data_IF_621179764522
#
_entry.id   IF_621179764522
#
_cell.length_a   1.000
_cell.length_b   1.000
_cell.length_c   1.000
_cell.angle_alpha   90.00
_cell.angle_beta   90.00
_cell.angle_gamma   90.00
#
_symmetry.space_group_name_H-M   'P 1'
#
loop_
_entity.id
_entity.type
_entity.pdbx_description
1 polymer ?
#
# COMPACT_ATOMS: atom_id res chain seq x y z
N UNK A 1 -8.49 14.69 -1.26
CA UNK A 1 -8.34 14.17 -3.03
C UNK A 1 -10.17 14.68 -3.28
N UNK A 2 -10.34 14.96 -4.48
CA UNK A 2 -11.79 15.46 -4.66
C UNK A 2 -12.24 14.48 -5.68
N UNK A 3 -13.17 13.95 -5.20
CA UNK A 3 -13.95 12.61 -5.92
C UNK A 3 -14.73 12.89 -6.90
N UNK A 4 -14.60 12.36 -8.06
CA UNK A 4 -15.62 12.53 -9.56
C UNK A 4 -16.93 11.95 -9.24
N UNK A 5 -17.26 10.94 -8.06
CA UNK A 5 -18.58 10.84 -7.96
C UNK A 5 -18.46 10.57 -6.26
N UNK A 6 -19.76 11.12 -5.76
CA UNK A 6 -20.16 10.66 -4.48
C UNK A 6 -19.44 9.30 -3.91
N UNK A 7 -19.10 8.99 -2.78
CA UNK A 7 -18.53 7.60 -2.08
C UNK A 7 -18.52 7.86 -0.75
N UNK A 8 -19.18 6.49 -0.03
CA UNK A 8 -19.08 6.66 1.57
C UNK A 8 -17.82 6.04 1.91
N UNK A 9 -17.19 5.88 2.89
CA UNK A 9 -16.38 6.20 3.95
C UNK A 9 -16.57 4.50 3.60
N UNK A 10 -17.27 3.63 3.40
CA UNK A 10 -17.37 2.10 3.42
C UNK A 10 -16.59 1.66 2.20
N UNK A 11 -17.12 2.27 0.80
CA UNK A 11 -17.05 2.26 -0.81
C UNK A 11 -15.63 2.63 -0.85
N UNK A 12 -14.99 3.68 0.11
CA UNK A 12 -13.79 3.90 -0.04
C UNK A 12 -12.85 2.77 0.38
N UNK A 13 -13.25 2.76 1.85
CA UNK A 13 -12.27 1.45 2.26
C UNK A 13 -12.38 0.25 1.60
N UNK A 14 -13.48 -0.47 1.26
CA UNK A 14 -13.55 -1.44 0.60
C UNK A 14 -12.93 -1.37 -0.80
N UNK A 15 -12.64 0.39 -1.75
CA UNK A 15 -11.88 -0.06 -2.70
C UNK A 15 -10.17 -0.54 -2.42
N UNK A 16 -9.66 0.47 -1.14
CA UNK A 16 -8.33 0.01 -0.58
C UNK A 16 -8.03 -0.77 -0.15
N UNK A 17 -9.06 -1.28 0.04
CA UNK A 17 -8.86 -3.22 0.51
C UNK A 17 -9.11 -4.42 -0.85
N UNK A 18 -8.50 -4.08 -1.86
CA UNK A 18 -8.83 -4.20 -3.36
C UNK A 18 -7.15 -4.52 -3.62
N UNK A 19 -6.48 -3.53 -3.23
CA UNK A 19 -5.19 -3.13 -3.38
C UNK A 19 -3.95 -4.34 -2.31
N UNK A 20 -3.04 -4.80 -3.28
CA UNK A 20 -1.79 -5.72 -2.69
C UNK A 20 -0.75 -4.46 -1.72
N UNK A 21 -0.93 -3.60 -2.38
CA UNK A 21 0.07 -2.41 -1.37
C UNK A 21 -0.14 -1.52 -0.39
N UNK A 22 -1.75 -1.75 0.36
CA UNK A 22 -2.51 -0.92 1.37
C UNK A 22 -2.39 -1.76 1.84
N UNK A 23 -2.01 -1.26 3.37
CA UNK A 23 -2.30 -2.00 4.67
C UNK A 23 -3.02 -0.99 5.41
N UNK A 24 -4.50 -1.54 5.80
CA UNK A 24 -5.10 -0.57 6.88
C UNK A 24 -4.98 -0.55 7.87
N UNK A 25 -4.42 0.03 8.96
CA UNK A 25 -4.15 0.51 10.12
C UNK A 25 -5.03 0.85 11.05
N UNK A 26 -4.97 1.09 12.32
CA UNK A 26 -5.82 1.64 13.10
C UNK A 26 -5.17 2.38 14.06
N UNK A 27 -5.32 3.96 14.43
CA UNK A 27 -4.34 4.51 15.74
C UNK A 27 -4.50 4.58 16.44
N UNK A 28 -5.98 3.67 17.23
CA UNK A 28 -6.22 3.92 18.47
C UNK A 28 -5.54 1.96 18.70
N UNK A 29 -4.87 1.34 17.78
CA UNK A 29 -4.04 0.14 18.24
C UNK A 29 -2.86 0.42 18.50
N UNK A 30 -2.34 1.96 18.97
CA UNK A 30 -0.92 2.43 18.74
C UNK A 30 -0.16 2.51 18.16
N UNK A 31 -0.94 1.95 16.94
CA UNK A 31 0.02 2.25 15.45
C UNK A 31 0.22 3.70 15.25
N UNK A 32 0.43 4.76 16.13
CA UNK A 32 0.29 6.15 16.10
C UNK A 32 1.47 6.72 15.37
N UNK A 33 2.60 6.40 14.82
CA UNK A 33 3.72 6.74 14.29
C UNK A 33 4.43 5.62 13.33
N UNK A 34 5.40 6.07 12.36
CA UNK A 34 6.17 5.17 12.27
C UNK A 34 7.34 4.07 12.64
N UNK A 35 7.65 4.64 13.70
CA UNK A 35 8.49 3.41 14.73
C UNK A 35 7.32 2.51 15.19
N UNK A 36 6.14 2.90 15.41
CA UNK A 36 5.02 1.39 16.16
C UNK A 36 4.73 0.50 15.13
N UNK A 37 4.51 1.35 13.74
CA UNK A 37 4.48 0.69 12.75
C UNK A 37 5.59 -0.34 12.16
N UNK A 38 6.72 0.15 12.13
CA UNK A 38 7.80 -0.49 11.73
C UNK A 38 8.04 -1.69 13.10
N UNK A 39 7.76 -1.57 14.21
CA UNK A 39 7.89 -2.41 15.35
C UNK A 39 6.56 -3.44 15.06
N UNK A 40 5.67 -3.20 15.01
CA UNK A 40 4.67 -4.10 14.50
C UNK A 40 5.32 -4.79 13.55
N UNK A 41 5.41 -4.67 12.24
CA UNK A 41 6.49 -5.75 11.36
C UNK A 41 7.34 -6.52 11.46
N UNK A 42 8.62 -5.70 12.32
CA UNK A 42 9.36 -6.62 13.00
C UNK A 42 8.78 -7.68 13.52
N UNK A 43 8.08 -7.31 14.36
CA UNK A 43 7.26 -8.62 15.47
C UNK A 43 6.64 -9.21 14.36
N UNK A 44 6.01 -9.32 13.04
CA UNK A 44 5.48 -10.20 11.83
C UNK A 44 6.68 -11.08 12.10
N UNK A 45 8.14 -10.90 12.31
CA UNK A 45 9.18 -11.08 10.97
C UNK A 45 9.68 -10.68 10.13
N UNK A 46 9.34 -9.63 9.46
CA UNK A 46 9.75 -9.12 8.35
C UNK A 46 11.36 -8.62 8.93
N UNK A 47 12.19 -8.77 7.75
CA UNK A 47 13.41 -8.28 7.63
C UNK A 47 13.59 -6.79 8.23
N UNK A 48 14.07 -5.91 8.73
CA UNK A 48 14.42 -5.25 9.31
C UNK A 48 13.11 -4.13 9.62
N UNK A 49 12.13 -4.65 9.73
CA UNK A 49 10.62 -3.82 9.96
C UNK A 49 10.33 -3.34 8.45
N UNK A 50 10.45 -4.04 7.55
CA UNK A 50 10.28 -3.62 6.14
C UNK A 50 8.78 -3.57 5.88
N UNK A 51 8.85 -2.17 5.51
CA UNK A 51 7.06 -1.83 5.14
C UNK A 51 6.99 -1.88 3.74
N UNK A 52 6.61 -2.94 2.87
CA UNK A 52 6.48 -2.89 1.41
C UNK A 52 4.92 -2.76 0.68
N UNK A 53 4.39 -1.83 1.88
CA UNK A 53 3.33 -1.52 1.54
C UNK A 53 2.68 -0.11 1.85
N UNK A 54 2.03 0.79 1.84
CA UNK A 54 1.72 1.69 2.17
C UNK A 54 0.44 1.69 3.76
N UNK A 55 1.05 2.14 5.07
CA UNK A 55 -0.06 1.77 5.78
C UNK A 55 -0.96 3.04 5.77
N UNK A 56 -2.75 2.86 6.01
CA UNK A 56 -3.08 3.93 5.91
C UNK A 56 -4.29 3.30 7.39
N UNK A 57 -3.93 4.88 7.96
CA UNK A 57 -5.07 5.07 8.90
C UNK A 57 -6.76 4.70 8.50
N UNK A 58 -7.73 3.77 9.00
CA UNK A 58 -8.73 3.48 8.04
C UNK A 58 -9.39 4.36 9.09
N UNK A 59 -9.55 4.28 10.29
CA UNK A 59 -10.36 5.47 11.60
C UNK A 59 -10.17 7.04 11.20
N UNK A 60 -9.17 7.12 10.81
CA UNK A 60 -8.27 8.69 9.85
C UNK A 60 -9.22 8.98 8.49
N UNK A 61 -10.00 8.22 7.84
CA UNK A 61 -10.36 8.56 6.83
C UNK A 61 -11.83 9.01 6.69
N UNK A 62 -12.02 10.01 6.50
CA UNK A 62 -13.03 10.69 6.39
C UNK A 62 -13.75 11.10 4.88
N UNK A 63 -14.82 10.71 4.64
CA UNK A 63 -15.26 11.90 3.57
C UNK A 63 -16.67 12.77 3.85
N UNK A 64 -16.39 13.63 3.22
CA UNK A 64 -17.31 15.44 3.38
C UNK A 64 -17.59 15.69 1.99
N UNK A 65 -18.85 15.26 1.85
CA UNK A 65 -19.39 16.14 0.46
C UNK A 65 -18.64 15.04 -0.71
N UNK A 66 -18.08 15.88 -1.64
CA UNK A 66 -17.22 14.88 -2.60
C UNK A 66 -15.65 15.23 -2.39
N UNK A 67 -15.61 15.34 -1.34
CA UNK A 67 -13.88 15.41 -0.54
C UNK A 67 -13.66 13.99 0.23
N UNK A 68 -12.15 13.34 -0.05
CA UNK A 68 -12.24 12.05 0.71
C UNK A 68 -10.42 13.25 1.49
N UNK A 69 -10.35 12.92 2.53
CA UNK A 69 -9.09 12.84 3.68
C UNK A 69 -8.86 11.92 4.54
N UNK A 70 -8.02 11.33 4.31
CA UNK A 70 -7.00 10.06 4.62
C UNK A 70 -5.15 10.74 5.25
N UNK A 71 -4.72 9.89 5.87
CA UNK A 71 -3.50 9.72 6.65
C UNK A 71 -2.68 8.34 6.12
N UNK A 72 -1.40 8.98 5.61
CA UNK A 72 -0.71 7.38 5.43
C UNK A 72 0.52 7.70 5.38
N UNK A 73 1.08 6.23 5.48
CA UNK A 73 2.81 6.38 6.03
C UNK A 73 3.63 5.47 4.99
N UNK A 74 4.54 5.93 4.55
CA UNK A 74 5.87 5.20 3.42
C UNK A 74 6.94 4.97 4.29
N UNK A 75 7.10 3.61 4.07
CA UNK A 75 8.74 3.50 4.41
C UNK A 75 9.53 3.75 3.23
N UNK A 76 10.06 4.57 3.49
CA UNK A 76 11.10 5.34 1.72
C UNK A 76 12.15 4.21 1.68
N UNK A 77 12.57 3.25 3.02
CA UNK A 77 13.91 2.18 2.43
C UNK A 77 13.39 1.12 2.02
N UNK A 78 11.74 0.97 1.78
CA UNK A 78 11.24 -0.50 1.90
C UNK A 78 10.34 -0.49 0.97
N UNK A 79 9.34 0.39 0.59
CA UNK A 79 8.15 0.91 -0.30
C UNK A 79 8.61 0.62 -2.17
N UNK A 80 9.58 0.62 -2.05
CA UNK A 80 10.67 0.16 -3.80
C UNK A 80 10.81 -0.92 -4.06
N UNK A 81 10.88 -1.87 -3.19
CA UNK A 81 11.59 -3.45 -3.02
C UNK A 81 10.94 -3.81 -3.86
N UNK A 82 9.39 -3.80 -3.73
CA UNK A 82 8.66 -4.77 -4.65
C UNK A 82 8.29 -4.54 -6.11
N UNK A 83 8.52 -3.29 -6.13
CA UNK A 83 8.44 -2.72 -7.47
C UNK A 83 9.48 -2.83 -8.62
N UNK A 84 10.71 -3.14 -8.00
CA UNK A 84 11.75 -3.10 -8.66
C UNK A 84 12.06 -4.78 -8.91
N UNK A 85 11.37 -5.59 -8.36
CA UNK A 85 11.03 -6.74 -8.25
C UNK A 85 9.94 -7.25 -9.62
N UNK A 86 9.11 -6.28 -9.80
CA UNK A 86 7.96 -6.32 -11.02
C UNK A 86 8.42 -5.66 -11.94
N UNK A 87 9.30 -4.79 -11.64
CA UNK A 87 9.89 -4.38 -13.25
C UNK A 87 11.02 -5.26 -13.77
N UNK A 88 12.15 -5.99 -13.07
CA UNK A 88 12.73 -6.96 -13.43
C UNK A 88 12.26 -7.98 -14.01
N UNK A 89 10.80 -8.87 -13.52
CA UNK A 89 9.77 -9.72 -13.67
C UNK A 89 9.04 -9.10 -15.29
N UNK A 90 8.80 -7.78 -15.42
CA UNK A 90 8.35 -7.53 -16.68
C UNK A 90 9.25 -6.97 -17.67
N UNK A 91 10.35 -7.40 -17.69
CA UNK A 91 11.92 -6.89 -18.41
C UNK A 91 12.16 -8.30 -18.83
N UNK A 92 12.43 -9.40 -18.19
CA UNK A 92 12.37 -10.54 -18.22
C UNK A 92 11.62 -11.46 -18.74
N UNK A 93 10.18 -11.60 -18.45
CA UNK A 93 9.09 -11.51 -19.29
C UNK A 93 8.71 -11.48 -20.45
N UNK A 94 8.59 -10.63 -20.89
CA UNK A 94 8.86 -10.35 -22.18
C UNK A 94 9.77 -10.61 -22.97
N UNK A 95 11.10 -10.67 -22.80
CA UNK A 95 12.06 -11.20 -23.07
C UNK A 95 11.92 -12.94 -23.38
N UNK A 96 11.35 -13.57 -22.02
CA UNK A 96 11.01 -15.19 -22.91
C UNK A 96 10.05 -15.46 -23.63
N UNK A 97 9.00 -14.52 -23.56
CA UNK A 97 7.65 -14.62 -24.69
C UNK A 97 8.51 -14.17 -26.21
N UNK A 98 9.63 -13.66 -26.59
CA UNK A 98 10.62 -12.94 -27.81
C UNK A 98 11.04 -14.47 -28.25
N UNK A 99 11.56 -15.30 -27.08
CA UNK A 99 12.16 -16.29 -27.13
C UNK A 99 11.73 -17.60 -28.16
N UNK A 100 10.83 -17.91 -27.15
CA UNK A 100 9.36 -18.46 -27.11
C UNK A 100 8.57 -18.43 -28.90
N UNK A 101 8.31 -17.29 -29.16
CA UNK A 101 8.23 -16.45 -30.45
C UNK A 101 8.68 -17.02 -31.94
N UNK A 102 10.18 -17.83 -31.45
CA UNK A 102 10.85 -17.98 -32.70
C UNK A 102 11.45 -17.30 -33.77
N UNK A 103 12.59 -16.63 -32.99
CA UNK A 103 13.99 -16.34 -33.61
C UNK A 103 15.17 -17.25 -32.93
#
# INVERSE_FOLDING_TARGET
VKLKKQATKEEVLNAFKTSSRIKLIQYDQGLVSNNTIKEMFLDMGRPWGDMYEVALWEDMLKVQGDELFYAYVVDNQAIVIPETIDAIRAMTDDGYEYYLQGN
#
